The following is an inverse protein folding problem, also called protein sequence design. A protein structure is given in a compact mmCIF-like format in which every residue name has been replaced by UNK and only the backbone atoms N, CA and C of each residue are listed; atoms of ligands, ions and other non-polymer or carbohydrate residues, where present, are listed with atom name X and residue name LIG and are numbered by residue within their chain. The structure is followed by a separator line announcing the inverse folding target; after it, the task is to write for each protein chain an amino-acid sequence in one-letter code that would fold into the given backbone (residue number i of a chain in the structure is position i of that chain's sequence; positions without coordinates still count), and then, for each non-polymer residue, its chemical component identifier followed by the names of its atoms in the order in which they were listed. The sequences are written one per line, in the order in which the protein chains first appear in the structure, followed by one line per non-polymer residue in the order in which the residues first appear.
data_IF_375699523602
#
_entry.id   IF_375699523602
#
_cell.length_a   1.000
_cell.length_b   1.000
_cell.length_c   1.000
_cell.angle_alpha   90.00
_cell.angle_beta   90.00
_cell.angle_gamma   90.00
#
_symmetry.space_group_name_H-M   'P 1'
#
loop_
_entity.id
_entity.type
_entity.pdbx_description
1 polymer ?
#
# COMPACT_ATOMS: atom_id res chain seq x y z
N UNK A 1 23.42 16.49 4.94
CA UNK A 1 23.86 16.62 4.12
C UNK A 1 23.41 16.50 2.49
N UNK A 2 22.92 15.13 2.25
CA UNK A 2 22.35 14.76 0.92
C UNK A 2 21.16 15.23 0.63
N UNK A 3 20.16 15.47 0.86
CA UNK A 3 19.24 15.69 1.16
C UNK A 3 18.21 16.94 1.05
N UNK A 4 19.26 17.82 1.61
CA UNK A 4 19.01 19.08 1.86
C UNK A 4 18.66 20.41 0.87
N UNK A 5 17.82 21.48 0.63
CA UNK A 5 17.04 21.80 -0.48
C UNK A 5 17.10 21.03 -1.70
N UNK A 6 16.77 19.58 -1.61
CA UNK A 6 16.46 18.51 -2.65
C UNK A 6 15.34 18.20 -3.16
N UNK A 7 14.91 17.88 -4.05
CA UNK A 7 14.02 17.14 -3.93
C UNK A 7 14.15 15.44 -4.10
N UNK A 8 12.99 14.39 -3.67
CA UNK A 8 13.63 13.57 -3.11
C UNK A 8 12.76 12.45 -3.12
N UNK A 9 13.03 11.78 -4.02
CA UNK A 9 11.93 10.35 -4.46
C UNK A 9 12.57 9.77 -3.51
N UNK A 10 11.63 9.06 -2.56
CA UNK A 10 11.42 7.53 -2.31
C UNK A 10 10.90 6.38 -2.94
N UNK A 11 11.86 5.43 -3.15
CA UNK A 11 11.14 4.32 -3.43
C UNK A 11 11.48 3.16 -2.26
N UNK A 12 9.97 2.74 -2.28
CA UNK A 12 9.54 2.00 -1.12
C UNK A 12 8.85 0.70 -1.40
N UNK A 13 8.81 -0.45 -0.32
CA UNK A 13 8.00 -1.73 -1.27
C UNK A 13 6.49 -1.34 -0.93
N UNK A 14 5.96 -0.99 0.73
CA UNK A 14 4.36 -1.09 0.42
C UNK A 14 3.95 -0.12 1.40
N UNK A 15 2.57 0.15 1.79
CA UNK A 15 2.38 1.13 3.07
C UNK A 15 1.43 0.19 3.29
N UNK A 16 1.17 -0.16 4.41
CA UNK A 16 0.24 -1.03 5.11
C UNK A 16 -0.86 -0.06 6.41
N UNK A 17 -0.20 0.38 7.14
CA UNK A 17 -0.74 1.15 8.11
C UNK A 17 0.09 3.07 7.83
N UNK A 18 0.61 3.06 6.96
CA UNK A 18 1.08 4.73 6.97
C UNK A 18 2.66 4.96 7.49
N UNK A 19 2.32 4.61 9.19
CA UNK A 19 2.93 5.57 10.01
C UNK A 19 4.41 5.08 10.12
N UNK A 20 5.24 4.23 8.98
CA UNK A 20 6.25 4.27 9.05
C UNK A 20 6.86 5.52 7.60
N UNK A 21 6.25 5.23 6.49
CA UNK A 21 6.28 5.97 5.56
C UNK A 21 6.24 7.94 6.30
N UNK A 22 4.88 7.97 7.18
CA UNK A 22 4.86 9.55 7.78
C UNK A 22 6.13 9.78 8.37
N UNK A 23 7.10 8.75 9.41
CA UNK A 23 7.71 9.21 10.01
C UNK A 23 9.08 9.06 9.61
N UNK A 24 9.19 8.40 8.12
CA UNK A 24 10.45 8.63 6.82
C UNK A 24 10.29 10.51 5.90
N UNK A 25 9.20 10.39 5.82
CA UNK A 25 9.15 11.65 5.35
C UNK A 25 8.96 12.65 6.49
N UNK A 26 8.78 12.79 7.86
CA UNK A 26 9.11 13.68 8.45
C UNK A 26 10.76 13.92 9.19
N UNK A 27 11.29 12.26 8.93
CA UNK A 27 12.46 12.49 8.84
C UNK A 27 13.78 13.18 8.15
N UNK A 28 12.90 12.90 6.49
CA UNK A 28 13.78 13.65 5.34
C UNK A 28 13.23 15.19 5.47
N UNK A 29 12.30 15.66 6.21
CA UNK A 29 12.19 17.31 6.24
C UNK A 29 13.03 17.62 7.46
N UNK A 30 13.19 17.38 8.00
CA UNK A 30 13.57 17.95 9.22
C UNK A 30 14.85 17.64 9.31
N UNK A 31 15.74 16.86 7.57
CA UNK A 31 17.01 16.87 7.74
C UNK A 31 16.93 17.89 6.27
N UNK A 32 15.86 18.54 5.70
CA UNK A 32 16.17 19.86 4.77
C UNK A 32 15.57 19.57 3.69
N UNK A 33 14.52 18.26 3.24
CA UNK A 33 14.78 17.76 1.75
C UNK A 33 12.99 18.99 1.48
N UNK A 34 13.55 19.48 0.50
CA UNK A 34 12.65 20.53 -0.18
C UNK A 34 11.21 20.21 -0.84
N UNK A 35 11.35 18.88 -1.21
CA UNK A 35 10.25 17.82 -1.87
C UNK A 35 10.44 16.38 -1.41
N UNK A 36 9.57 16.26 -0.87
CA UNK A 36 9.12 14.49 -0.83
C UNK A 36 8.43 13.65 -1.48
N UNK A 37 8.59 13.31 -2.52
CA UNK A 37 8.08 11.78 -3.19
C UNK A 37 8.09 9.80 -3.16
N UNK A 38 7.03 9.79 -2.71
CA UNK A 38 6.26 8.47 -2.44
C UNK A 38 6.26 7.52 -3.85
N UNK A 39 7.17 6.44 -4.36
CA UNK A 39 6.52 5.90 -5.45
C UNK A 39 6.48 4.07 -4.32
N UNK A 40 5.48 3.75 -4.60
CA UNK A 40 5.22 2.41 -3.63
C UNK A 40 5.34 1.45 -5.16
N UNK A 41 6.52 0.12 -4.95
CA UNK A 41 6.59 -0.75 -6.22
C UNK A 41 5.27 -2.02 -5.79
N UNK A 42 4.23 -1.61 -4.83
CA UNK A 42 3.22 -2.68 -4.93
C UNK A 42 2.10 -1.83 -5.23
N UNK A 43 1.08 -2.32 -5.67
CA UNK A 43 -0.18 -2.25 -5.53
C UNK A 43 -0.50 -1.45 -3.94
N UNK A 44 -2.33 -0.73 -3.98
CA UNK A 44 -2.61 0.16 -2.89
C UNK A 44 -2.70 -1.56 -1.81
N UNK A 45 -2.60 -1.85 -0.70
CA UNK A 45 -3.23 -3.48 0.29
C UNK A 45 -4.24 -2.78 0.66
N UNK A 46 -5.27 -3.31 -0.02
CA UNK A 46 -6.91 -3.00 0.12
C UNK A 46 -7.72 -4.41 1.29
N UNK A 47 -6.70 -5.00 1.24
CA UNK A 47 -7.48 -6.35 1.76
C UNK A 47 -6.42 -7.11 3.18
N UNK A 48 -7.31 -7.69 3.74
CA UNK A 48 -6.37 -8.18 4.53
C UNK A 48 -5.54 -9.85 4.26
N UNK A 49 -4.18 -10.22 4.62
CA UNK A 49 -3.47 -11.36 3.95
C UNK A 49 -3.93 -12.44 5.21
N UNK A 50 -4.44 -13.85 5.03
CA UNK A 50 -4.45 -14.90 5.46
C UNK A 50 -3.60 -16.02 5.58
N UNK A 51 -2.56 -15.91 4.84
CA UNK A 51 -1.53 -16.86 3.84
C UNK A 51 -0.47 -16.58 4.46
N UNK A 52 0.19 -15.69 5.60
CA UNK A 52 1.33 -15.41 6.32
C UNK A 52 1.79 -14.57 6.39
N UNK A 53 1.49 -13.19 5.82
CA UNK A 53 1.64 -11.89 6.05
C UNK A 53 0.42 -11.24 7.56
N UNK A 54 0.74 -10.84 8.44
CA UNK A 54 0.40 -10.50 9.52
C UNK A 54 -0.02 -8.68 9.17
N UNK A 55 -1.64 -9.04 8.63
CA UNK A 55 -2.09 -7.90 7.65
C UNK A 55 -3.77 -7.91 8.57
N UNK A 56 -4.18 -8.10 10.09
CA UNK A 56 -4.95 -8.99 10.40
C UNK A 56 -6.73 -7.95 10.18
N UNK A 57 -7.13 -7.23 10.02
CA UNK A 57 -8.19 -6.13 9.81
C UNK A 57 -8.14 -5.56 8.91
N UNK A 58 -9.11 -5.03 7.67
CA UNK A 58 -8.85 -4.38 6.64
C UNK A 58 -9.15 -2.92 7.33
N UNK A 59 -9.64 -2.54 8.63
CA UNK A 59 -9.77 -1.54 8.85
C UNK A 59 -8.62 -0.89 9.53
N UNK A 60 -7.44 -1.72 9.86
CA UNK A 60 -6.31 -0.87 9.52
C UNK A 60 -5.04 -0.65 8.90
N UNK A 61 -5.63 -1.12 6.94
CA UNK A 61 -5.27 -1.09 6.15
C UNK A 61 -5.14 0.55 5.44
N UNK A 62 -4.47 1.21 5.33
CA UNK A 62 -5.07 2.67 5.24
C UNK A 62 -6.10 2.60 4.32
N UNK A 63 -4.84 2.12 2.88
CA UNK A 63 -5.56 2.02 1.53
C UNK A 63 -6.93 1.80 1.60
N UNK A 64 -7.20 1.17 2.51
CA UNK A 64 -8.88 0.33 2.47
C UNK A 64 -9.93 1.62 2.98
N UNK A 65 -9.50 2.55 3.21
CA UNK A 65 -10.02 3.39 4.50
C UNK A 65 -10.02 4.66 3.72
N UNK A 66 -8.70 4.81 2.90
CA UNK A 66 -8.62 6.20 2.80
C UNK A 66 -8.18 6.13 1.05
N UNK A 67 -8.75 7.28 0.45
CA UNK A 67 -7.98 7.44 -0.73
C UNK A 67 -6.00 8.17 -1.38
N UNK A 68 -5.35 8.03 -2.20
CA UNK A 68 -4.20 8.23 -2.51
C UNK A 68 -4.08 9.42 -1.62
N UNK A 69 -4.76 10.88 -2.18
CA UNK A 69 -4.90 11.81 -1.31
C UNK A 69 -4.67 11.95 -0.20
N UNK A 70 -5.69 11.51 0.13
CA UNK A 70 -5.78 11.53 1.79
C UNK A 70 -4.50 10.42 2.72
N UNK A 71 -4.22 10.00 2.06
CA UNK A 71 -2.64 9.14 2.26
C UNK A 71 -1.53 9.66 2.15
N UNK A 72 -1.17 10.80 1.17
CA UNK A 72 -0.30 11.74 1.35
C UNK A 72 -0.32 12.34 1.74
N UNK A 73 -1.25 12.91 2.07
CA UNK A 73 -1.62 14.36 3.01
C UNK A 73 -1.37 13.48 4.65
N UNK A 74 -1.98 12.77 4.85
CA UNK A 74 -1.07 11.75 6.18
C UNK A 74 -0.03 11.75 6.64
N UNK A 75 0.86 11.28 5.26
CA UNK A 75 2.10 11.18 5.70
C UNK A 75 2.89 11.88 5.49
N UNK A 76 2.25 13.75 4.65
CA UNK A 76 2.96 14.46 4.45
C UNK A 76 3.72 14.82 3.59
N UNK A 77 4.02 13.91 2.20
CA UNK A 77 4.62 14.20 0.86
C UNK A 77 3.86 14.50 -0.01
N UNK A 78 4.63 15.46 -0.85
CA UNK A 78 4.45 16.43 -1.92
C UNK A 78 3.84 15.39 -2.97
N UNK A 79 3.92 14.24 -3.22
CA UNK A 79 3.36 13.59 -3.81
C UNK A 79 3.04 11.61 -3.73
N UNK A 80 2.02 11.15 -4.00
CA UNK A 80 2.01 9.37 -3.45
C UNK A 80 1.52 9.03 -4.60
N UNK A 81 2.59 7.63 -5.54
CA UNK A 81 1.73 7.05 -6.36
C UNK A 81 2.51 5.47 -6.08
N UNK A 82 1.22 4.82 -6.19
CA UNK A 82 1.24 2.74 -6.20
C UNK A 82 1.48 2.52 -7.44
N UNK A 83 2.48 1.29 -7.59
CA UNK A 83 2.34 0.54 -8.61
C UNK A 83 0.93 -0.43 -8.85
N UNK A 84 0.57 -0.24 -10.40
CA UNK A 84 -0.57 -1.21 -10.69
C UNK A 84 -0.79 -1.98 -10.55
N UNK A 85 -1.58 -2.79 -9.99
CA UNK A 85 -1.54 -4.71 -10.08
C UNK A 85 -1.43 -5.14 -11.55
N UNK A 86 -1.50 -4.81 -12.79
CA UNK A 86 -0.51 -5.08 -14.20
C UNK A 86 1.04 -4.51 -14.48
N UNK A 87 1.25 -3.63 -13.89
CA UNK A 87 2.16 -3.34 -13.52
C UNK A 87 3.44 -3.98 -13.05
N UNK A 88 3.03 -4.59 -11.86
CA UNK A 88 3.16 -5.83 -10.99
C UNK A 88 3.11 -6.72 -11.58
N UNK A 89 1.79 -7.61 -12.07
CA UNK A 89 2.08 -8.38 -12.81
C UNK A 89 3.10 -8.64 -13.87
N UNK A 90 3.41 -7.80 -14.70
CA UNK A 90 4.03 -7.44 -15.88
C UNK A 90 5.70 -7.58 -16.02
N UNK A 91 6.03 -7.24 -14.51
CA UNK A 91 7.39 -7.15 -13.88
C UNK A 91 8.09 -8.94 -13.63
N UNK A 92 6.91 -9.49 -13.85
CA UNK A 92 6.89 -11.42 -13.70
C UNK A 92 6.78 -12.01 -14.37
N UNK A 93 8.48 -12.01 -14.57
CA UNK A 93 8.97 -13.57 -15.76
C UNK A 93 8.43 -14.89 -15.45
N UNK A 94 7.19 -14.98 -15.72
CA UNK A 94 7.14 -16.51 -15.52
C UNK A 94 5.82 -17.40 -16.67
N UNK A 95 6.78 -18.21 -16.87
CA UNK A 95 5.77 -19.11 -18.11
C UNK A 95 4.21 -19.32 -17.46
N UNK A 96 4.26 -19.53 -16.45
CA UNK A 96 2.68 -20.06 -15.39
C UNK A 96 3.15 -18.96 -14.12
N UNK A 97 2.63 -17.70 -14.25
CA UNK A 97 2.38 -16.98 -13.22
C UNK A 97 1.36 -17.33 -12.45
N UNK A 98 1.41 -17.96 -11.23
CA UNK A 98 0.13 -18.46 -10.14
C UNK A 98 0.74 -17.44 -8.45
N UNK A 99 0.52 -16.44 -8.79
CA UNK A 99 1.12 -15.71 -7.57
C UNK A 99 -0.33 -15.19 -6.82
N UNK A 100 -0.12 -15.23 -5.79
CA UNK A 100 -1.35 -14.76 -5.03
C UNK A 100 -1.50 -13.39 -4.75
N UNK A 101 -2.46 -12.78 -5.56
CA UNK A 101 -2.91 -11.23 -5.53
C UNK A 101 -3.90 -10.80 -4.60
N UNK A 102 -4.24 -11.30 -3.62
CA UNK A 102 -5.86 -11.26 -2.60
C UNK A 102 -5.53 -10.07 -1.91
N UNK A 103 -4.26 -9.93 -1.42
CA UNK A 103 -4.29 -8.64 -0.40
C UNK A 103 -4.36 -7.14 -1.07
N UNK A 104 -4.15 -7.14 -2.67
CA UNK A 104 -4.68 -6.29 -3.32
C UNK A 104 -5.96 -5.93 -4.22
N UNK A 105 -6.75 -7.40 -4.71
CA UNK A 105 -8.13 -7.56 -5.40
C UNK A 105 -8.61 -8.66 -4.85
N UNK A 106 -8.57 -8.78 -3.29
CA UNK A 106 -9.41 -9.95 -2.70
C UNK A 106 -10.43 -11.19 -3.32
N UNK A 107 -8.86 -11.50 -4.21
CA UNK A 107 -8.85 -12.49 -5.20
C UNK A 107 -8.57 -14.15 -4.31
N UNK A 108 -8.82 -14.18 -3.29
CA UNK A 108 -8.54 -15.51 -2.36
C UNK A 108 -7.88 -16.96 -3.25
N UNK A 109 -7.09 -17.85 -3.10
CA UNK A 109 -6.52 -18.80 -3.45
C UNK A 109 -7.31 -20.03 -2.94
N UNK A 110 -8.36 -19.81 -1.74
CA UNK A 110 -9.23 -20.55 -0.65
C UNK A 110 -10.12 -20.10 -0.41
N UNK A 111 -11.19 -20.87 -0.23
CA UNK A 111 -12.52 -19.87 0.34
C UNK A 111 -11.72 -18.96 1.42
N UNK A 112 -12.86 -18.01 1.41
CA UNK A 112 -12.41 -16.65 2.09
C UNK A 112 -12.64 -17.47 3.21
N UNK A 113 -11.79 -17.23 4.65
CA UNK A 113 -11.45 -17.99 6.17
C UNK A 113 -13.09 -17.89 6.40
N UNK A 114 -13.16 -18.99 7.10
CA UNK A 114 -14.02 -19.54 8.81
C UNK A 114 -15.13 -18.17 9.23
N UNK A 115 -16.11 -17.91 9.56
CA UNK A 115 -17.17 -17.01 10.44
C UNK A 115 -15.75 -16.57 11.62
N UNK A 116 -15.20 -17.09 12.13
CA UNK A 116 -14.04 -16.40 13.34
C UNK A 116 -12.93 -15.39 12.67
N UNK A 117 -13.40 -14.81 11.45
CA UNK A 117 -12.30 -14.14 10.70
C UNK A 117 -13.90 -12.52 9.83
N UNK A 118 -14.72 -12.87 10.61
CA UNK A 118 -15.87 -12.07 10.01
C UNK A 118 -15.50 -10.53 9.80
N UNK A 119 -15.20 -10.55 10.93
CA UNK A 119 -14.40 -9.22 11.38
C UNK A 119 -13.29 -8.47 10.83
N UNK A 120 -12.77 -9.74 9.88
CA UNK A 120 -11.77 -8.87 9.49
C UNK A 120 -11.56 -8.02 8.39
N UNK A 121 -13.12 -7.99 8.08
CA UNK A 121 -13.66 -7.67 6.93
C UNK A 121 -14.48 -6.13 7.24
N UNK A 122 -14.53 -4.84 6.62
CA UNK A 122 -15.49 -4.00 6.35
C UNK A 122 -16.21 -4.15 6.01
N UNK A 123 -18.06 -4.20 6.62
CA UNK A 123 -19.22 -4.12 6.36
C UNK A 123 -18.82 -3.27 4.91
N UNK A 124 -20.25 -3.60 3.80
CA UNK A 124 -20.05 -3.31 2.38
C UNK A 124 -18.84 -2.52 1.96
N UNK A 125 -17.85 -3.12 2.39
CA UNK A 125 -16.25 -2.50 1.59
C UNK A 125 -16.15 -3.06 0.04
N UNK A 126 -16.66 -1.44 -0.65
CA UNK A 126 -16.42 -1.10 -2.13
C UNK A 126 -14.68 -0.53 -2.05
N UNK A 127 -13.60 -1.43 -2.85
CA UNK A 127 -12.59 -0.38 -3.25
C UNK A 127 -13.06 0.37 -4.18
N UNK A 128 -12.33 1.80 -3.44
CA UNK A 128 -12.17 3.37 -3.71
C UNK A 128 -11.00 3.31 -4.77
N UNK A 129 -10.54 2.04 -5.38
CA UNK A 129 -9.35 2.42 -6.14
C UNK A 129 -9.35 1.42 -6.95
N UNK A 130 -9.33 1.19 -8.06
CA UNK A 130 -9.15 0.46 -9.40
C UNK A 130 -7.44 0.03 -9.93
N UNK A 131 -7.25 -0.78 -8.74
CA UNK A 131 -5.89 -1.24 -9.32
C UNK A 131 -5.36 -1.87 -10.57
N UNK A 132 -6.73 -1.70 -11.69
CA UNK A 132 -6.15 -1.47 -13.14
C UNK A 132 -4.83 -0.87 -13.23
#
# INVERSE_FOLDING_TARGET
YAVRNRRIIVVDDSIVRGSTSKQLVQMLRNAGAAEVHLRITSPAIVWPCFLGINTDTQGQLIAATQSVEEICDYIGADSLAYLSLEGLKSCIYAEHPQYCTACFDGNYPMPKPNPLHADAFLPDYKPTWNND
#
